data_IF_941720028131
#
_entry.id   IF_941720028131
#
_cell.length_a   1.000
_cell.length_b   1.000
_cell.length_c   1.000
_cell.angle_alpha   90.00
_cell.angle_beta   90.00
_cell.angle_gamma   90.00
#
_symmetry.space_group_name_H-M   'P 1'
#
loop_
_entity.id
_entity.type
_entity.pdbx_description
1 polymer ?
#
# COMPACT_ATOMS: atom_id res chain seq x y z
N UNK A 1 -10.46 27.99 19.70
CA UNK A 1 -9.34 27.30 19.07
C UNK A 1 -9.78 26.77 17.42
N UNK A 2 -8.69 27.70 16.78
CA UNK A 2 -9.12 28.24 15.14
C UNK A 2 -7.44 28.02 14.56
N UNK A 3 -6.89 28.10 14.97
CA UNK A 3 -5.38 27.84 14.19
C UNK A 3 -5.13 26.61 13.83
N UNK A 4 -5.51 25.54 14.83
CA UNK A 4 -4.86 23.83 14.46
C UNK A 4 -6.05 23.29 12.84
N UNK A 5 -7.99 23.87 13.06
CA UNK A 5 -8.21 23.50 12.42
C UNK A 5 -7.81 24.53 10.97
N UNK A 6 -7.51 25.91 11.27
CA UNK A 6 -7.30 26.44 9.72
C UNK A 6 -6.13 25.57 9.53
N UNK A 7 -5.00 25.19 10.37
CA UNK A 7 -3.86 24.85 9.67
C UNK A 7 -3.87 23.12 8.50
N UNK A 8 -4.56 22.64 9.27
CA UNK A 8 -5.05 21.61 8.97
C UNK A 8 -5.86 21.55 7.37
N UNK A 9 -7.20 22.87 7.21
CA UNK A 9 -7.75 22.79 5.97
C UNK A 9 -6.71 23.65 5.07
N UNK A 10 -5.71 24.41 5.76
CA UNK A 10 -5.05 25.27 4.64
C UNK A 10 -4.49 24.45 3.27
N UNK A 11 -3.56 25.19 2.46
CA UNK A 11 -3.26 24.60 1.26
C UNK A 11 -1.62 23.80 1.76
N UNK A 12 -0.75 24.51 2.20
CA UNK A 12 0.33 24.31 3.36
C UNK A 12 -0.07 23.57 3.91
N UNK A 13 -0.76 22.96 5.01
CA UNK A 13 -0.80 21.70 5.89
C UNK A 13 -1.76 20.64 5.38
N UNK A 14 -2.48 20.68 4.44
CA UNK A 14 -2.88 19.83 3.40
C UNK A 14 -1.67 19.19 2.39
N UNK A 15 -0.99 19.70 1.78
CA UNK A 15 0.88 19.26 1.74
C UNK A 15 1.88 19.08 2.53
N UNK A 16 1.79 19.25 3.61
CA UNK A 16 2.69 18.70 4.79
C UNK A 16 2.06 16.94 4.95
N UNK A 17 0.68 16.91 5.70
CA UNK A 17 -0.37 15.86 5.85
C UNK A 17 0.33 14.55 4.21
N UNK A 18 0.23 15.54 3.38
CA UNK A 18 0.11 14.10 2.52
C UNK A 18 1.62 14.07 1.75
N UNK A 19 2.66 14.69 2.41
CA UNK A 19 4.01 14.26 2.24
C UNK A 19 4.31 13.09 3.84
N UNK A 20 3.65 13.65 4.76
CA UNK A 20 4.23 12.43 5.73
C UNK A 20 3.43 11.34 5.91
N UNK A 21 1.76 11.15 5.22
CA UNK A 21 1.46 9.94 4.92
C UNK A 21 2.23 9.28 3.52
N UNK A 22 2.64 10.19 2.50
CA UNK A 22 3.65 9.29 1.59
C UNK A 22 4.66 8.60 2.38
N UNK A 23 5.44 9.13 3.40
CA UNK A 23 6.63 8.72 3.57
C UNK A 23 6.34 7.84 4.67
N UNK A 24 5.75 8.22 5.57
CA UNK A 24 4.62 6.49 6.42
C UNK A 24 5.14 5.38 5.02
N UNK A 25 4.07 5.43 4.41
CA UNK A 25 3.50 4.78 2.99
C UNK A 25 5.25 3.52 2.60
N UNK A 26 6.02 4.92 2.08
CA UNK A 26 7.59 4.18 1.47
C UNK A 26 8.27 3.70 2.68
N UNK A 27 8.39 3.86 3.79
CA UNK A 27 9.16 3.49 4.86
C UNK A 27 8.45 2.15 4.70
N UNK A 28 6.74 1.59 5.05
CA UNK A 28 6.03 0.37 5.33
C UNK A 28 6.76 -0.38 3.91
N UNK A 29 6.70 -0.08 2.78
CA UNK A 29 7.00 -0.71 1.49
C UNK A 29 8.42 -1.41 1.64
N UNK A 30 9.62 -0.73 2.54
CA UNK A 30 10.46 -1.45 2.84
C UNK A 30 10.32 -2.73 3.47
N UNK A 31 9.76 -2.37 5.06
CA UNK A 31 9.11 -3.55 5.79
C UNK A 31 8.37 -4.64 4.93
N UNK A 32 7.47 -4.08 4.51
CA UNK A 32 6.56 -5.31 3.39
C UNK A 32 7.31 -5.91 2.20
N UNK A 33 8.46 -5.35 1.42
CA UNK A 33 9.28 -6.02 0.46
C UNK A 33 10.19 -6.85 1.36
N UNK A 34 10.77 -6.73 2.63
CA UNK A 34 11.41 -7.40 4.06
C UNK A 34 10.84 -8.57 3.69
N UNK A 35 9.62 -8.42 4.06
CA UNK A 35 8.48 -9.94 4.20
C UNK A 35 8.94 -10.99 3.29
N UNK A 36 8.54 -9.91 1.77
CA UNK A 36 8.47 -10.40 0.54
C UNK A 36 9.36 -11.18 0.04
N UNK A 37 10.16 -11.07 0.53
CA UNK A 37 11.70 -11.68 0.21
C UNK A 37 12.01 -13.00 0.90
N UNK A 38 11.61 -13.53 1.94
CA UNK A 38 11.12 -14.53 2.68
C UNK A 38 11.14 -15.73 1.52
N UNK A 39 9.90 -15.42 0.48
CA UNK A 39 9.25 -15.92 -0.42
C UNK A 39 10.38 -16.72 -1.30
N UNK A 40 11.86 -16.52 -1.37
CA UNK A 40 12.33 -16.64 -2.30
C UNK A 40 13.55 -17.56 -0.97
N UNK A 41 13.51 -17.72 -0.21
CA UNK A 41 13.91 -18.75 0.66
C UNK A 41 14.39 -20.04 0.80
N UNK A 42 13.52 -20.51 -0.48
CA UNK A 42 13.91 -21.97 -0.64
C UNK A 42 13.15 -23.30 -0.12
N UNK A 43 12.93 -22.46 0.84
CA UNK A 43 12.29 -23.38 2.36
C UNK A 43 10.82 -23.97 2.27
N UNK A 44 9.76 -23.57 1.18
CA UNK A 44 8.38 -24.62 0.89
C UNK A 44 8.17 -23.47 1.93
N UNK A 45 8.50 -22.37 2.23
CA UNK A 45 7.60 -21.51 2.54
C UNK A 45 7.30 -21.17 3.89
N UNK A 46 8.78 -21.49 4.79
CA UNK A 46 8.52 -21.68 6.00
C UNK A 46 9.17 -20.39 6.27
N UNK A 47 9.85 -19.84 6.18
CA UNK A 47 10.44 -18.47 6.49
C UNK A 47 9.18 -17.31 6.25
N UNK A 48 8.67 -17.00 5.01
CA UNK A 48 7.21 -16.49 5.10
C UNK A 48 6.63 -16.82 6.17
N UNK A 49 5.95 -17.89 6.24
CA UNK A 49 4.93 -18.32 6.95
C UNK A 49 5.09 -17.80 8.74
N UNK A 50 6.26 -18.11 8.75
CA UNK A 50 6.94 -17.68 10.13
C UNK A 50 6.82 -16.04 10.63
N UNK A 51 7.47 -15.29 9.60
CA UNK A 51 7.44 -14.16 9.02
C UNK A 51 5.76 -13.21 9.39
N UNK A 52 5.22 -13.98 8.48
CA UNK A 52 3.91 -13.51 8.61
C UNK A 52 2.64 -13.73 9.81
N UNK A 53 3.73 -14.87 10.56
CA UNK A 53 2.80 -14.91 11.87
C UNK A 53 3.24 -14.14 13.03
N UNK A 54 4.62 -13.83 13.01
CA UNK A 54 4.89 -12.68 13.98
C UNK A 54 4.77 -11.39 13.72
N UNK A 55 4.49 -10.63 11.95
CA UNK A 55 3.95 -9.77 11.88
C UNK A 55 1.92 -9.70 12.76
N UNK A 56 1.52 -10.50 12.55
CA UNK A 56 0.35 -10.79 12.50
C UNK A 56 -0.55 -11.19 14.15
N UNK A 57 0.40 -11.71 15.08
CA UNK A 57 0.40 -11.91 16.42
C UNK A 57 0.99 -10.55 17.35
N UNK A 58 2.18 -10.06 16.72
CA UNK A 58 2.88 -9.21 17.67
C UNK A 58 1.91 -7.64 18.46
N UNK A 59 1.90 -7.39 18.90
CA UNK A 59 0.85 -6.60 19.52
C UNK A 59 1.27 -5.17 19.21
N UNK A 60 2.33 -4.51 18.95
CA UNK A 60 2.80 -3.14 18.55
C UNK A 60 2.57 -3.15 17.15
N UNK A 61 2.98 -4.47 16.17
CA UNK A 61 2.73 -4.30 14.83
C UNK A 61 1.12 -4.33 14.59
N UNK A 62 0.66 -5.14 15.48
CA UNK A 62 -1.25 -5.05 15.06
C UNK A 62 -1.73 -3.24 15.15
N UNK A 63 -0.96 -2.74 16.41
CA UNK A 63 -1.15 -1.31 16.42
C UNK A 63 -0.56 -0.30 15.39
N UNK A 64 0.17 -0.51 14.96
CA UNK A 64 0.81 -0.26 13.51
C UNK A 64 0.13 -0.12 12.68
N UNK A 65 -0.67 -1.78 12.19
CA UNK A 65 -1.30 -1.84 11.58
C UNK A 65 -2.46 -1.27 11.35
N UNK A 66 -3.44 -1.28 11.99
CA UNK A 66 -4.21 0.19 12.32
C UNK A 66 -4.04 1.25 11.53
N UNK A 67 -2.73 2.11 12.04
CA UNK A 67 -2.61 3.09 11.76
C UNK A 67 -2.18 3.35 10.13
N UNK A 68 -1.21 1.95 9.75
CA UNK A 68 -1.53 1.92 8.51
C UNK A 68 -2.59 1.88 7.24
N UNK A 69 -3.44 1.32 8.12
CA UNK A 69 -4.84 1.39 7.33
C UNK A 69 -5.42 3.04 7.11
N UNK A 70 -5.15 3.66 8.02
CA UNK A 70 -5.92 5.00 8.15
C UNK A 70 -4.93 5.87 7.56
N UNK A 71 -3.36 5.38 7.61
CA UNK A 71 -2.49 6.30 6.11
C UNK A 71 -3.04 6.18 4.87
N UNK A 72 -3.07 4.80 4.61
CA UNK A 72 -3.48 4.84 2.92
C UNK A 72 -5.10 5.38 2.66
N UNK A 73 -6.10 5.08 3.68
CA UNK A 73 -6.84 5.87 3.12
C UNK A 73 -6.65 7.32 3.15
N UNK A 74 -6.31 8.20 4.39
CA UNK A 74 -6.07 9.39 4.47
C UNK A 74 -5.32 9.80 3.35
N UNK A 75 -4.09 9.33 2.73
CA UNK A 75 -3.76 9.46 1.81
C UNK A 75 -3.65 9.70 0.22
N UNK A 76 -4.88 8.58 0.15
CA UNK A 76 -5.59 8.87 -1.27
C UNK A 76 -6.97 9.82 -1.04
N UNK A 77 -7.55 9.30 -0.35
CA UNK A 77 -8.38 11.02 -0.05
C UNK A 77 -7.73 11.98 -0.11
N UNK A 78 -6.75 12.27 0.41
CA UNK A 78 -6.14 13.81 0.33
C UNK A 78 -5.65 14.14 -0.68
N UNK A 79 -5.10 13.46 -1.50
CA UNK A 79 -4.18 12.79 -3.16
C UNK A 79 -5.03 13.82 -4.21
N UNK A 80 -6.65 12.77 -4.07
CA UNK A 80 -7.88 13.20 -4.89
C UNK A 80 -8.48 14.70 -4.49
N UNK A 81 -8.50 14.93 -2.92
CA UNK A 81 -9.21 16.23 -2.85
C UNK A 81 -8.07 17.33 -3.07
N UNK A 82 -6.74 17.44 -3.49
CA UNK A 82 -5.54 17.93 -3.57
C UNK A 82 -5.81 17.95 -5.13
N UNK A 83 -5.53 16.99 -6.36
CA UNK A 83 -5.86 17.11 -7.43
C UNK A 83 -6.91 17.71 -7.84
N UNK A 84 -8.20 17.28 -7.67
CA UNK A 84 -9.67 17.95 -8.23
C UNK A 84 -9.36 19.48 -7.56
N UNK A 85 -8.58 19.94 -6.43
CA UNK A 85 -9.19 21.16 -6.18
C UNK A 85 -8.35 22.07 -6.90
N UNK A 86 -6.90 21.44 -7.36
CA UNK A 86 -5.83 21.71 -8.41
C UNK A 86 -6.47 21.76 -10.09
N UNK A 87 -7.18 21.15 -9.72
CA UNK A 87 -8.03 21.09 -11.79
C UNK A 87 -8.98 22.13 -11.69
N UNK A 88 -9.77 22.13 -10.60
CA UNK A 88 -10.67 23.15 -10.36
C UNK A 88 -10.27 24.66 -10.41
N UNK A 89 -8.98 25.41 -9.77
CA UNK A 89 -8.27 26.15 -10.01
C UNK A 89 -7.46 26.53 -11.35
N UNK A 90 -7.41 25.50 -12.35
CA UNK A 90 -6.40 25.90 -13.10
C UNK A 90 -7.33 26.52 -14.29
N UNK A 91 -9.00 26.32 -14.17
CA UNK A 91 -9.60 26.68 -15.15
C UNK A 91 -9.63 26.01 -16.82
N UNK A 92 -9.82 27.08 -17.57
CA UNK A 92 -9.38 26.60 -19.24
C UNK A 92 -8.01 27.64 -19.72
N UNK A 93 -7.84 28.26 -18.70
CA UNK A 93 -6.77 28.68 -18.97
C UNK A 93 -5.49 27.90 -19.46
N UNK A 94 -4.48 27.98 -20.33
CA UNK A 94 -3.74 27.55 -20.05
C UNK A 94 -2.21 27.99 -19.46
N UNK A 95 -1.99 27.39 -18.60
CA UNK A 95 -1.11 28.00 -17.40
C UNK A 95 -0.06 28.08 -18.02
N UNK A 96 0.98 29.28 -17.66
CA UNK A 96 2.42 29.23 -18.88
C UNK A 96 3.45 28.04 -18.63
N UNK A 97 3.27 27.41 -19.58
CA UNK A 97 4.82 26.06 -18.99
C UNK A 97 5.25 26.42 -18.38
N UNK A 98 6.06 26.24 -16.97
CA UNK A 98 6.85 25.83 -15.93
C UNK A 98 7.70 25.39 -17.31
N UNK A 99 9.25 25.69 -17.63
CA UNK A 99 9.99 25.23 -18.42
C UNK A 99 10.78 24.10 -17.61
N UNK A 100 10.69 23.46 -16.14
CA UNK A 100 10.93 22.82 -15.40
C UNK A 100 10.57 21.59 -15.98
N UNK A 101 12.19 20.64 -15.82
CA UNK A 101 11.72 19.57 -16.05
C UNK A 101 11.57 18.52 -15.19
N UNK A 102 10.05 18.35 -15.10
CA UNK A 102 9.24 17.94 -14.28
C UNK A 102 8.95 16.34 -14.67
N UNK A 103 9.48 15.55 -14.43
CA UNK A 103 9.23 13.86 -14.66
C UNK A 103 8.15 13.83 -14.63
N UNK A 104 7.55 12.54 -15.66
CA UNK A 104 6.33 12.54 -16.29
C UNK A 104 5.39 11.32 -15.45
N UNK A 105 6.08 10.84 -14.50
CA UNK A 105 5.26 10.37 -12.86
C UNK A 105 4.71 11.69 -12.03
N UNK A 106 5.43 12.94 -11.87
CA UNK A 106 5.05 13.82 -11.04
C UNK A 106 3.94 14.48 -11.92
N UNK A 107 4.17 14.21 -13.61
CA UNK A 107 2.48 14.76 -14.13
C UNK A 107 1.51 14.22 -14.11
N UNK A 108 1.84 12.76 -13.82
CA UNK A 108 0.65 11.96 -13.82
C UNK A 108 0.17 10.88 -12.51
N UNK A 109 0.60 11.65 -11.43
CA UNK A 109 0.69 11.86 -10.14
C UNK A 109 -1.15 11.11 -9.81
N UNK A 110 -1.51 11.89 -10.13
CA UNK A 110 -2.98 11.30 -9.56
C UNK A 110 -3.56 10.34 -10.16
N UNK A 111 -2.95 10.01 -11.82
CA UNK A 111 -3.20 8.77 -12.64
C UNK A 111 -3.15 7.38 -11.95
N UNK A 112 -1.44 7.62 -11.92
CA UNK A 112 -0.55 6.36 -11.36
C UNK A 112 -1.34 6.32 -9.89
N UNK A 113 -1.58 7.25 -9.14
CA UNK A 113 -2.02 7.11 -7.88
C UNK A 113 -3.28 6.05 -7.70
N UNK A 114 -4.30 6.51 -8.78
CA UNK A 114 -5.63 5.68 -9.09
C UNK A 114 -5.36 4.11 -9.43
N UNK A 115 -4.28 4.20 -10.41
CA UNK A 115 -3.63 2.83 -10.79
C UNK A 115 -3.56 1.77 -9.65
N UNK A 116 -2.54 2.24 -8.79
CA UNK A 116 -2.25 2.40 -7.47
C UNK A 116 -3.52 1.53 -6.25
N UNK A 117 -3.97 2.23 -6.22
CA UNK A 117 -5.36 2.36 -5.70
C UNK A 117 -6.05 1.01 -5.97
N UNK A 118 -6.19 0.75 -7.08
CA UNK A 118 -6.84 -0.61 -7.60
C UNK A 118 -6.13 -1.58 -7.46
N UNK A 119 -4.69 -1.74 -7.61
CA UNK A 119 -4.23 -2.62 -6.89
C UNK A 119 -4.21 -3.34 -5.81
N UNK A 120 -4.20 -2.17 -4.56
CA UNK A 120 -4.27 -2.12 -3.69
C UNK A 120 -5.48 -2.66 -3.27
N UNK A 121 -6.62 -2.56 -3.95
CA UNK A 121 -8.07 -3.14 -2.98
C UNK A 121 -7.79 -4.70 -3.83
N UNK A 122 -7.10 -4.92 -5.34
CA UNK A 122 -7.23 -6.32 -5.33
C UNK A 122 -6.20 -7.11 -4.37
N UNK A 123 -5.04 -6.21 -4.09
CA UNK A 123 -3.99 -6.89 -3.19
C UNK A 123 -4.50 -6.97 -1.76
N UNK A 124 -5.35 -6.25 -1.14
CA UNK A 124 -6.08 -6.29 0.08
C UNK A 124 -6.94 -7.32 0.63
N UNK A 125 -7.73 -7.42 -0.84
CA UNK A 125 -8.60 -8.84 -0.80
C UNK A 125 -8.26 -9.95 -0.72
N UNK A 126 -7.28 -10.20 -1.55
CA UNK A 126 -6.20 -11.14 -1.22
C UNK A 126 -5.98 -12.06 -0.66
N UNK A 127 -5.19 -11.22 -0.12
CA UNK A 127 -4.16 -11.53 1.16
C UNK A 127 -5.13 -10.96 2.59
N UNK A 128 -5.13 -10.00 2.68
CA UNK A 128 -5.08 -9.22 3.75
C UNK A 128 -6.75 -9.80 4.93
N UNK A 129 -7.61 -9.84 3.65
CA UNK A 129 -9.06 -10.15 3.72
C UNK A 129 -9.63 -11.26 3.95
N UNK A 130 -8.95 -12.32 3.05
CA UNK A 130 -9.22 -13.85 3.25
C UNK A 130 -8.59 -14.60 4.73
N UNK A 131 -7.02 -13.57 4.85
CA UNK A 131 -5.92 -13.73 5.78
C UNK A 131 -7.33 -13.68 7.12
N UNK A 132 -7.99 -12.51 7.51
CA UNK A 132 -8.87 -11.81 8.45
C UNK A 132 -10.12 -12.39 8.46
N UNK A 133 -10.58 -12.71 7.82
CA UNK A 133 -12.10 -12.88 7.76
C UNK A 133 -12.63 -14.04 7.15
N UNK A 134 -11.77 -14.68 6.60
CA UNK A 134 -12.33 -16.34 6.09
C UNK A 134 -11.68 -17.35 6.67
N UNK A 135 -11.83 -18.45 6.77
CA UNK A 135 -11.73 -19.62 7.22
C UNK A 135 -10.97 -20.54 5.81
N UNK A 136 -10.71 -19.57 4.20
CA UNK A 136 -10.03 -20.37 3.24
C UNK A 136 -8.50 -20.58 3.41
N UNK A 137 -7.92 -20.02 4.55
CA UNK A 137 -6.24 -20.12 4.62
C UNK A 137 -5.99 -21.56 5.70
N UNK A 138 -5.12 -22.31 4.94
CA UNK A 138 -4.96 -23.71 5.48
C UNK A 138 -4.01 -23.26 6.44
N UNK A 139 -4.27 -24.15 7.52
CA UNK A 139 -2.82 -24.43 8.64
C UNK A 139 -1.31 -25.45 7.80
N UNK A 140 -0.62 -25.06 8.79
CA UNK A 140 0.78 -25.68 8.60
C UNK A 140 1.67 -26.15 9.79
N UNK A 141 1.97 -27.00 10.07
CA UNK A 141 2.74 -27.30 11.16
C UNK A 141 3.99 -27.43 10.36
N UNK A 142 5.12 -26.67 11.81
CA UNK A 142 6.64 -26.60 11.86
C UNK A 142 7.13 -27.27 13.04
N UNK A 143 8.55 -27.97 12.93
CA UNK A 143 8.58 -28.47 14.07
C UNK A 143 8.94 -27.58 15.16
N UNK A 144 8.51 -27.19 16.74
CA UNK A 144 8.87 -27.04 17.35
C UNK A 144 7.49 -25.61 17.40
N UNK A 145 7.00 -25.35 16.68
CA UNK A 145 5.88 -24.47 16.19
C UNK A 145 4.25 -24.84 16.29
N UNK A 146 3.40 -23.74 16.71
CA UNK A 146 2.03 -24.22 16.80
C UNK A 146 1.69 -24.69 15.55
N UNK A 147 0.33 -24.96 14.52
CA UNK A 147 -0.20 -24.70 13.44
C UNK A 147 -0.69 -23.23 13.23
N UNK A 148 0.35 -22.77 12.55
CA UNK A 148 -0.18 -21.28 11.78
C UNK A 148 -0.77 -21.48 9.92
N UNK A 149 -1.09 -20.10 10.00
CA UNK A 149 -1.50 -19.98 8.73
C UNK A 149 -0.77 -20.06 7.67
N UNK A 150 -1.06 -20.52 6.33
CA UNK A 150 -0.05 -21.02 5.39
C UNK A 150 -0.18 -19.68 4.32
N UNK A 151 -0.23 -18.60 4.40
CA UNK A 151 -0.15 -17.98 3.75
C UNK A 151 1.17 -18.10 2.20
N UNK A 152 1.71 -18.61 2.21
CA UNK A 152 2.67 -18.84 1.12
C UNK A 152 2.16 -20.17 0.19
N UNK A 153 1.11 -20.57 0.79
CA UNK A 153 0.22 -21.15 -0.16
C UNK A 153 -0.76 -20.73 -0.94
N UNK A 154 -1.40 -19.11 -0.47
CA UNK A 154 -2.41 -18.70 -0.22
C UNK A 154 -1.46 -17.52 -2.41
N UNK A 155 -0.39 -17.18 -1.66
CA UNK A 155 0.77 -16.32 -2.65
C UNK A 155 0.48 -17.32 -3.94
N UNK A 156 1.20 -18.66 -3.42
CA UNK A 156 1.35 -19.36 -4.84
C UNK A 156 0.14 -20.06 -5.74
N UNK A 157 -1.07 -20.24 -4.96
CA UNK A 157 -2.57 -20.07 -5.78
C UNK A 157 -2.85 -19.07 -5.94
N UNK A 158 -2.92 -17.50 -5.60
CA UNK A 158 -2.78 -16.58 -6.79
C UNK A 158 -2.20 -16.23 -7.51
N UNK A 159 -0.84 -16.64 -7.58
CA UNK A 159 0.43 -16.41 -9.02
C UNK A 159 0.13 -17.39 -9.74
N UNK A 160 -0.80 -18.78 -9.41
CA UNK A 160 -0.78 -19.68 -10.20
C UNK A 160 -1.61 -19.12 -11.17
N UNK A 161 -2.37 -17.86 -11.29
CA UNK A 161 -3.03 -16.84 -12.49
C UNK A 161 -2.30 -16.77 -13.31
N UNK A 162 -1.87 -16.40 -14.28
CA UNK A 162 -0.92 -15.57 -15.45
C UNK A 162 -1.65 -13.88 -15.67
N UNK A 163 -2.95 -14.30 -15.10
CA UNK A 163 -3.57 -12.15 -15.18
C UNK A 163 -3.26 -12.05 -13.62
N UNK A 164 -3.18 -12.26 -12.82
CA UNK A 164 -2.87 -12.01 -11.73
C UNK A 164 -1.44 -11.98 -11.39
N UNK A 165 -0.27 -12.38 -11.74
CA UNK A 165 1.31 -12.06 -12.40
C UNK A 165 1.24 -11.07 -12.93
N UNK A 166 0.80 -10.75 -14.08
CA UNK A 166 0.80 -10.06 -15.48
C UNK A 166 0.09 -8.50 -14.63
N UNK A 167 -1.16 -8.55 -13.59
CA UNK A 167 -1.17 -6.88 -13.32
C UNK A 167 -0.58 -6.82 -11.99
N UNK A 168 0.20 -7.76 -11.21
CA UNK A 168 1.35 -7.39 -10.26
C UNK A 168 2.37 -6.34 -10.97
N UNK A 169 3.15 -6.91 -11.87
CA UNK A 169 4.11 -6.92 -12.49
C UNK A 169 4.29 -5.74 -13.21
N UNK A 170 2.57 -4.89 -13.72
CA UNK A 170 2.38 -4.19 -13.86
C UNK A 170 2.09 -2.48 -13.31
N UNK A 171 1.60 -3.35 -12.15
CA UNK A 171 1.57 -2.76 -10.84
C UNK A 171 2.93 -2.03 -10.15
N UNK A 172 3.96 -2.97 -10.15
CA UNK A 172 5.31 -2.31 -9.85
C UNK A 172 5.85 -1.34 -10.63
N UNK A 173 5.59 -1.94 -11.99
CA UNK A 173 6.33 -0.36 -13.27
C UNK A 173 5.49 0.79 -12.23
N UNK A 174 4.19 0.72 -12.46
CA UNK A 174 3.13 1.97 -11.93
C UNK A 174 3.95 2.47 -10.46
N UNK A 175 4.35 2.01 -9.59
CA UNK A 175 4.89 2.29 -8.08
C UNK A 175 6.12 2.74 -8.42
N UNK A 176 6.80 2.29 -9.60
CA UNK A 176 8.47 2.92 -10.19
C UNK A 176 9.92 2.12 -8.81
#
# INVERSE_FOLDING_TARGET
MSWITNFFSSSIGRKVIMSLTGLFLITFLIVHLVGNLQLIAGDQGQAFNQYAYFMTTNPLIKFVSIGLYVMILLHAVLGLVIYLKNKTAKGTKPTARNKADVKWASKNMALLGTLILFFLIIHMGDFWFKMKFTDTIPLVTYDGWEPIKNLYEQVTITFDNPLFVVSYVFSMLVLG
#
